data_IF_949146797308
#
_entry.id   IF_949146797308
#
_cell.length_a   1.000
_cell.length_b   1.000
_cell.length_c   1.000
_cell.angle_alpha   90.00
_cell.angle_beta   90.00
_cell.angle_gamma   90.00
#
_symmetry.space_group_name_H-M   'P 1'
#
loop_
_entity.id
_entity.type
_entity.pdbx_description
1 polymer ?
#
# COMPACT_ATOMS: atom_id res chain seq x y z
N UNK A 1 97.08 -10.74 -11.03
CA UNK A 1 96.78 -11.29 -12.31
C UNK A 1 95.21 -11.93 -12.14
N UNK A 2 94.37 -11.81 -13.14
CA UNK A 2 93.42 -12.70 -13.21
C UNK A 2 93.80 -13.37 -13.72
N UNK A 3 93.51 -14.78 -13.92
CA UNK A 3 93.73 -16.06 -14.37
C UNK A 3 92.99 -16.26 -15.27
N UNK A 4 93.62 -16.21 -16.45
CA UNK A 4 92.82 -16.47 -17.92
C UNK A 4 92.28 -17.85 -18.07
N UNK A 5 92.66 -18.90 -17.74
CA UNK A 5 91.35 -19.82 -17.55
C UNK A 5 90.08 -19.37 -17.00
N UNK A 6 90.31 -19.12 -15.40
CA UNK A 6 89.08 -18.13 -15.32
C UNK A 6 88.42 -17.32 -15.97
N UNK A 7 88.55 -16.39 -16.54
CA UNK A 7 88.15 -15.90 -17.20
C UNK A 7 87.43 -16.46 -18.40
N UNK A 8 87.84 -17.91 -19.19
CA UNK A 8 87.56 -18.25 -20.47
C UNK A 8 86.38 -18.78 -19.74
N UNK A 9 86.36 -19.62 -18.76
CA UNK A 9 84.92 -20.35 -18.12
C UNK A 9 84.07 -19.48 -17.64
N UNK A 10 84.21 -18.26 -17.19
CA UNK A 10 83.60 -17.20 -16.52
C UNK A 10 82.57 -16.58 -18.45
N UNK A 11 83.16 -16.57 -19.29
CA UNK A 11 83.10 -16.07 -20.46
C UNK A 11 81.68 -17.47 -21.19
N UNK A 12 82.31 -18.99 -21.37
CA UNK A 12 81.53 -19.75 -21.25
C UNK A 12 80.21 -19.97 -20.61
N UNK A 13 79.96 -19.96 -19.35
CA UNK A 13 78.85 -19.88 -18.48
C UNK A 13 77.80 -18.63 -18.67
N UNK A 14 78.42 -17.55 -18.67
CA UNK A 14 77.51 -16.25 -19.26
C UNK A 14 77.01 -16.42 -20.88
N UNK A 15 77.99 -17.21 -21.90
CA UNK A 15 77.27 -17.49 -23.10
C UNK A 15 75.86 -18.86 -22.54
N UNK A 16 76.52 -19.66 -22.02
CA UNK A 16 75.36 -21.13 -22.32
C UNK A 16 73.97 -20.06 -20.96
N UNK A 17 74.55 -19.21 -19.87
CA UNK A 17 73.45 -18.38 -19.53
C UNK A 17 72.08 -17.85 -20.55
N UNK A 18 73.07 -16.96 -21.56
CA UNK A 18 72.48 -16.34 -22.50
C UNK A 18 71.46 -17.02 -23.54
N UNK A 19 72.16 -17.95 -23.67
CA UNK A 19 71.39 -18.96 -24.82
C UNK A 19 70.49 -19.52 -24.28
N UNK A 20 70.21 -20.31 -22.90
CA UNK A 20 69.32 -21.07 -22.28
C UNK A 20 67.95 -19.66 -22.17
N UNK A 21 68.64 -18.42 -21.89
CA UNK A 21 67.04 -17.91 -21.88
C UNK A 21 66.77 -17.27 -23.05
N UNK A 22 67.29 -17.84 -24.33
CA UNK A 22 66.99 -17.03 -25.67
C UNK A 22 67.73 -15.99 -26.12
N UNK A 23 68.84 -15.21 -25.71
CA UNK A 23 68.87 -13.88 -26.34
C UNK A 23 70.45 -13.77 -27.02
N UNK A 24 70.99 -14.70 -26.99
CA UNK A 24 71.85 -15.49 -28.66
C UNK A 24 70.90 -16.15 -29.48
N UNK A 25 70.95 -15.44 -30.74
CA UNK A 25 70.06 -15.95 -32.21
C UNK A 25 70.84 -16.95 -32.88
N UNK A 26 71.91 -16.83 -32.76
CA UNK A 26 72.97 -18.40 -33.54
C UNK A 26 74.04 -19.22 -33.09
N UNK A 27 74.08 -19.31 -31.63
CA UNK A 27 75.22 -19.64 -31.07
C UNK A 27 76.41 -19.58 -30.94
N UNK A 28 76.73 -18.46 -31.64
CA UNK A 28 77.74 -17.29 -31.60
C UNK A 28 77.80 -17.15 -30.19
N UNK A 29 78.72 -17.42 -29.12
CA UNK A 29 78.99 -16.99 -28.21
C UNK A 29 79.62 -15.50 -28.15
N UNK A 30 79.49 -14.50 -27.25
CA UNK A 30 80.56 -13.79 -27.27
C UNK A 30 81.53 -13.69 -26.04
N UNK A 31 83.12 -13.62 -27.20
CA UNK A 31 83.95 -14.00 -26.21
C UNK A 31 84.35 -12.86 -25.24
N UNK A 32 84.20 -13.17 -23.90
CA UNK A 32 84.49 -12.06 -22.48
C UNK A 32 86.17 -12.16 -22.35
N UNK A 33 86.50 -12.44 -22.40
CA UNK A 33 87.96 -13.40 -22.13
C UNK A 33 89.42 -12.27 -22.62
N UNK A 34 89.13 -11.96 -23.78
CA UNK A 34 90.24 -11.10 -24.58
C UNK A 34 89.31 -9.88 -24.97
N UNK A 35 88.56 -9.33 -24.22
CA UNK A 35 88.57 -8.18 -24.71
C UNK A 35 89.10 -6.74 -25.13
N UNK A 36 90.84 -6.83 -24.93
CA UNK A 36 91.50 -5.63 -25.12
C UNK A 36 92.44 -6.62 -26.41
N UNK A 37 92.46 -6.85 -27.20
CA UNK A 37 93.43 -8.04 -27.78
C UNK A 37 92.75 -7.85 -29.38
N UNK A 38 91.51 -7.37 -29.48
CA UNK A 38 91.35 -7.13 -30.97
C UNK A 38 91.24 -6.09 -31.77
N UNK A 39 90.92 -5.99 -32.67
CA UNK A 39 91.14 -4.93 -33.69
C UNK A 39 89.71 -3.68 -33.20
N UNK A 40 89.50 -2.34 -33.35
CA UNK A 40 89.17 -1.25 -32.79
C UNK A 40 87.77 -1.92 -33.48
N UNK A 41 87.39 -2.26 -34.79
CA UNK A 41 86.29 -2.94 -35.62
C UNK A 41 85.66 -3.88 -34.68
N UNK A 42 86.39 -5.45 -34.44
CA UNK A 42 86.13 -6.77 -33.64
C UNK A 42 85.54 -6.20 -32.02
N UNK A 43 86.43 -4.89 -31.69
CA UNK A 43 85.91 -4.40 -30.41
C UNK A 43 84.56 -3.96 -30.71
N UNK A 44 84.08 -2.83 -31.60
CA UNK A 44 82.82 -2.66 -31.51
C UNK A 44 81.58 -3.28 -31.91
N UNK A 45 81.76 -4.18 -32.50
CA UNK A 45 80.86 -5.17 -32.90
C UNK A 45 80.58 -6.08 -32.10
N UNK A 46 81.46 -6.22 -31.20
CA UNK A 46 81.14 -7.21 -29.88
C UNK A 46 80.39 -6.67 -28.54
N UNK A 47 81.22 -5.59 -28.37
CA UNK A 47 80.14 -3.97 -27.65
C UNK A 47 78.74 -4.09 -28.28
N UNK A 48 78.87 -4.14 -29.14
CA UNK A 48 77.43 -3.58 -29.90
C UNK A 48 76.51 -5.08 -29.81
N UNK A 49 76.60 -6.33 -29.86
CA UNK A 49 75.99 -7.22 -29.59
C UNK A 49 75.72 -7.64 -28.01
N UNK A 50 76.26 -6.82 -26.91
CA UNK A 50 76.47 -7.01 -25.57
C UNK A 50 75.41 -5.67 -25.44
N UNK A 51 75.47 -5.04 -25.94
CA UNK A 51 74.52 -3.89 -25.58
C UNK A 51 73.08 -4.11 -26.10
N UNK A 52 73.26 -4.81 -27.35
CA UNK A 52 71.60 -5.55 -27.57
C UNK A 52 71.27 -6.59 -26.94
N UNK A 53 72.11 -7.48 -26.16
CA UNK A 53 71.51 -8.15 -25.09
C UNK A 53 70.97 -7.89 -23.82
N UNK A 54 71.70 -6.46 -23.11
CA UNK A 54 71.29 -5.48 -22.60
C UNK A 54 70.52 -4.76 -22.83
N UNK A 55 69.94 -4.58 -24.19
CA UNK A 55 68.78 -3.64 -24.39
C UNK A 55 67.52 -4.91 -23.94
N UNK A 56 67.48 -5.76 -24.79
CA UNK A 56 67.15 -7.21 -24.58
C UNK A 56 66.50 -7.51 -23.36
N UNK A 57 66.78 -7.43 -22.61
CA UNK A 57 66.96 -7.91 -20.82
C UNK A 57 66.34 -6.80 -20.36
N UNK A 58 66.58 -5.61 -20.66
CA UNK A 58 66.07 -4.13 -19.99
C UNK A 58 64.64 -4.44 -20.52
N UNK A 59 64.34 -4.31 -21.77
CA UNK A 59 62.50 -4.51 -22.51
C UNK A 59 61.93 -5.34 -22.18
N UNK A 60 62.67 -6.72 -21.84
CA UNK A 60 62.14 -8.29 -20.87
C UNK A 60 61.12 -7.76 -19.29
N UNK A 61 62.56 -7.34 -18.51
CA UNK A 61 62.26 -6.93 -17.49
C UNK A 61 61.06 -5.92 -17.36
N UNK A 62 61.40 -4.62 -18.11
CA UNK A 62 59.94 -3.50 -17.81
C UNK A 62 58.88 -4.10 -18.27
N UNK A 63 58.29 -5.23 -19.37
CA UNK A 63 56.71 -5.98 -19.95
C UNK A 63 56.58 -6.69 -18.86
N UNK A 64 57.93 -7.30 -18.15
CA UNK A 64 57.72 -8.13 -17.04
C UNK A 64 56.81 -7.64 -15.91
N UNK A 65 57.74 -6.77 -15.37
CA UNK A 65 57.07 -5.52 -14.23
C UNK A 65 55.88 -4.86 -14.79
N UNK A 66 55.81 -4.74 -16.04
CA UNK A 66 54.07 -3.88 -16.70
C UNK A 66 53.11 -4.95 -16.33
N UNK A 67 53.01 -6.08 -16.71
CA UNK A 67 52.37 -7.22 -16.46
C UNK A 67 52.31 -7.90 -15.04
N UNK A 68 52.97 -7.95 -14.10
CA UNK A 68 53.03 -8.23 -12.55
C UNK A 68 52.13 -6.84 -11.98
N UNK A 69 52.08 -5.64 -12.69
CA UNK A 69 51.85 -4.40 -11.97
C UNK A 69 50.35 -4.75 -12.33
N UNK A 70 50.05 -4.99 -13.93
CA UNK A 70 48.50 -4.96 -14.20
C UNK A 70 47.89 -6.35 -13.65
N UNK A 71 49.01 -7.94 -13.26
CA UNK A 71 47.94 -8.26 -12.46
C UNK A 71 47.47 -8.26 -11.32
N UNK A 72 48.37 -7.36 -10.67
CA UNK A 72 48.50 -7.13 -9.19
C UNK A 72 46.92 -6.12 -9.10
N UNK A 73 46.77 -5.01 -10.01
CA UNK A 73 46.19 -4.09 -9.91
C UNK A 73 44.45 -4.89 -10.37
N UNK A 74 44.36 -5.96 -11.19
CA UNK A 74 43.46 -6.37 -11.73
C UNK A 74 42.69 -7.59 -10.70
N UNK A 75 43.77 -8.09 -10.20
CA UNK A 75 43.59 -8.79 -8.46
C UNK A 75 42.90 -7.96 -7.57
N UNK A 76 43.25 -6.63 -7.02
CA UNK A 76 42.83 -6.17 -6.06
C UNK A 76 41.24 -5.31 -6.12
N UNK A 77 41.33 -5.36 -7.81
CA UNK A 77 39.62 -4.75 -8.38
C UNK A 77 38.76 -6.02 -7.63
N UNK A 78 39.53 -7.53 -8.22
CA UNK A 78 38.25 -8.75 -8.13
C UNK A 78 38.47 -9.26 -6.89
N UNK A 79 39.08 -8.22 -5.94
CA UNK A 79 39.19 -8.95 -3.77
C UNK A 79 38.00 -7.68 -4.12
N UNK A 80 38.14 -6.33 -4.55
CA UNK A 80 37.19 -5.65 -4.03
C UNK A 80 35.87 -6.08 -4.31
N UNK A 81 35.60 -6.37 -5.76
CA UNK A 81 34.43 -6.55 -5.96
C UNK A 81 33.59 -7.66 -5.61
N UNK A 82 34.55 -8.73 -5.33
CA UNK A 82 34.16 -10.44 -4.94
C UNK A 82 33.69 -9.94 -3.22
N UNK A 83 34.33 -8.57 -2.26
CA UNK A 83 33.76 -8.12 -0.84
C UNK A 83 32.30 -7.53 -1.06
N UNK A 84 32.11 -6.36 -2.44
CA UNK A 84 30.91 -6.10 -2.60
C UNK A 84 30.14 -6.82 -2.89
N UNK A 85 30.01 -8.33 -3.87
CA UNK A 85 28.73 -8.77 -4.06
C UNK A 85 28.61 -10.01 -2.91
N UNK A 86 29.36 -9.90 -1.92
CA UNK A 86 29.52 -10.85 -0.47
C UNK A 86 28.14 -10.09 0.47
N UNK A 87 28.65 -8.73 0.37
CA UNK A 87 28.01 -7.52 1.25
C UNK A 87 26.56 -8.03 0.84
N UNK A 88 26.63 -7.10 -0.87
CA UNK A 88 25.28 -7.33 -1.57
C UNK A 88 23.93 -8.54 -1.06
N UNK A 89 25.07 -9.94 -1.55
CA UNK A 89 24.45 -11.14 -1.62
C UNK A 89 23.93 -11.02 0.14
N UNK A 90 24.82 -10.98 1.27
CA UNK A 90 24.15 -10.73 2.70
C UNK A 90 23.07 -10.01 2.74
N UNK A 91 23.10 -8.47 2.26
CA UNK A 91 22.06 -7.76 2.38
C UNK A 91 20.50 -8.35 1.54
N UNK A 92 20.83 -9.20 0.68
CA UNK A 92 19.36 -9.57 -0.19
C UNK A 92 18.97 -11.19 0.87
N UNK A 93 20.23 -11.64 1.44
CA UNK A 93 19.59 -13.05 1.72
C UNK A 93 18.27 -12.26 3.34
N UNK A 94 19.16 -11.14 3.82
CA UNK A 94 18.40 -10.50 5.19
C UNK A 94 16.85 -9.80 4.42
N UNK A 95 16.83 -9.09 3.59
CA UNK A 95 15.72 -8.84 2.93
C UNK A 95 14.62 -9.60 2.56
N UNK A 96 15.30 -11.39 1.74
CA UNK A 96 14.72 -12.25 1.97
C UNK A 96 13.97 -12.64 2.45
N UNK A 97 14.70 -13.13 3.92
CA UNK A 97 14.22 -13.82 5.58
C UNK A 97 13.16 -12.97 5.93
N UNK A 98 13.22 -11.31 5.49
CA UNK A 98 12.20 -10.34 6.25
C UNK A 98 11.03 -10.39 5.40
N UNK A 99 11.36 -10.44 3.94
CA UNK A 99 9.70 -10.46 3.54
C UNK A 99 8.97 -11.74 3.90
N UNK A 100 9.97 -12.62 3.88
CA UNK A 100 8.99 -14.32 3.81
C UNK A 100 8.91 -14.22 5.76
N UNK A 101 9.11 -13.43 6.60
CA UNK A 101 8.35 -13.71 8.06
C UNK A 101 7.02 -12.85 7.65
N UNK A 102 7.37 -11.45 6.70
CA UNK A 102 6.61 -10.97 6.06
C UNK A 102 4.93 -11.52 6.32
N UNK A 103 5.05 -12.77 4.89
CA UNK A 103 4.57 -12.95 4.11
C UNK A 103 3.95 -14.66 5.35
N UNK A 104 4.43 -14.97 6.40
CA UNK A 104 3.87 -16.06 6.97
C UNK A 104 2.97 -15.01 7.71
N UNK A 105 3.14 -13.77 8.48
CA UNK A 105 2.43 -13.05 8.82
C UNK A 105 1.02 -12.72 8.24
N UNK A 106 1.10 -12.02 7.22
CA UNK A 106 0.02 -12.26 6.37
C UNK A 106 -0.81 -13.50 5.72
N UNK A 107 -0.31 -14.32 5.92
CA UNK A 107 -0.98 -15.72 5.83
C UNK A 107 -1.54 -16.01 7.02
N UNK A 108 -0.95 -16.17 8.24
CA UNK A 108 -1.60 -16.34 9.54
C UNK A 108 -3.42 -14.90 9.37
N UNK A 109 -2.71 -13.75 9.02
CA UNK A 109 -3.80 -13.14 9.37
C UNK A 109 -5.16 -12.99 8.66
N UNK A 110 -4.78 -13.40 7.23
CA UNK A 110 -5.65 -13.98 6.15
C UNK A 110 -6.68 -15.14 6.91
N UNK A 111 -5.66 -16.10 7.52
CA UNK A 111 -6.30 -17.75 8.04
C UNK A 111 -7.49 -16.62 9.24
N UNK A 112 -7.21 -16.05 9.79
CA UNK A 112 -7.41 -15.65 10.64
C UNK A 112 -9.06 -14.74 10.84
N UNK A 113 -9.10 -13.95 9.61
CA UNK A 113 -10.10 -13.08 9.03
C UNK A 113 -10.94 -13.89 8.66
N UNK A 114 -10.49 -15.40 7.89
CA UNK A 114 -11.56 -16.08 7.28
C UNK A 114 -12.46 -16.99 7.92
N UNK A 115 -11.68 -16.95 9.15
CA UNK A 115 -12.45 -17.84 9.88
C UNK A 115 -13.30 -16.94 10.96
N UNK A 116 -12.85 -15.37 11.36
CA UNK A 116 -13.70 -14.77 12.08
C UNK A 116 -15.06 -14.16 10.63
N UNK A 117 -14.93 -14.30 8.91
CA UNK A 117 -15.52 -14.31 8.43
C UNK A 117 -16.55 -15.28 8.36
N UNK A 118 -16.58 -16.68 8.42
CA UNK A 118 -17.13 -17.72 8.80
C UNK A 118 -17.98 -17.85 9.59
N UNK A 119 -17.17 -17.73 10.93
CA UNK A 119 -18.32 -17.24 12.17
C UNK A 119 -19.47 -16.11 12.03
N UNK A 120 -19.11 -15.32 11.23
CA UNK A 120 -19.92 -13.54 11.15
C UNK A 120 -21.29 -14.19 10.32
N UNK A 121 -20.52 -15.25 9.46
CA UNK A 121 -21.71 -15.55 8.23
C UNK A 121 -22.92 -16.46 9.26
N UNK A 122 -22.15 -17.78 9.79
CA UNK A 122 -23.01 -18.46 10.83
C UNK A 122 -23.75 -17.68 11.25
N UNK A 123 -23.30 -16.44 12.23
CA UNK A 123 -24.27 -15.55 12.99
C UNK A 123 -25.46 -14.89 12.43
N UNK A 124 -25.20 -14.85 10.89
CA UNK A 124 -26.31 -13.99 10.21
C UNK A 124 -26.77 -14.93 9.34
N UNK A 125 -26.97 -16.58 9.04
CA UNK A 125 -27.65 -17.26 8.94
C UNK A 125 -28.44 -17.68 10.39
N UNK A 126 -28.21 -17.48 11.40
CA UNK A 126 -29.24 -17.78 12.52
C UNK A 126 -29.40 -16.91 12.86
N UNK A 127 -29.49 -15.41 12.94
CA UNK A 127 -30.45 -14.46 12.73
C UNK A 127 -31.41 -13.90 11.72
N UNK A 128 -30.74 -14.39 10.52
CA UNK A 128 -32.04 -14.81 9.31
C UNK A 128 -33.05 -15.45 9.57
N UNK A 129 -32.67 -16.85 10.69
CA UNK A 129 -33.81 -17.56 10.94
C UNK A 129 -34.68 -17.46 11.75
N UNK A 130 -34.13 -16.76 12.90
CA UNK A 130 -34.94 -16.02 13.91
C UNK A 130 -35.84 -14.87 13.34
N UNK A 131 -35.23 -14.34 12.27
CA UNK A 131 -36.28 -13.22 11.93
C UNK A 131 -37.64 -13.98 11.10
N UNK A 132 -37.20 -15.09 10.78
CA UNK A 132 -38.28 -15.54 9.88
C UNK A 132 -39.25 -15.91 10.28
N UNK A 133 -38.93 -16.91 11.73
CA UNK A 133 -39.67 -17.44 12.83
C UNK A 133 -40.17 -16.62 13.70
N UNK A 134 -39.96 -15.32 13.86
CA UNK A 134 -40.53 -14.17 14.59
C UNK A 134 -41.54 -13.95 13.50
N UNK A 135 -41.62 -13.58 11.76
CA UNK A 135 -42.40 -13.12 11.42
C UNK A 135 -43.29 -14.10 11.32
N UNK A 136 -43.32 -15.22 11.33
CA UNK A 136 -44.25 -16.47 11.08
C UNK A 136 -45.30 -16.20 12.63
N UNK A 137 -44.48 -16.16 13.99
CA UNK A 137 -44.58 -15.85 15.50
C UNK A 137 -45.99 -14.64 14.81
N UNK A 138 -46.08 -13.24 14.11
CA UNK A 138 -46.72 -12.22 14.02
C UNK A 138 -47.47 -12.27 13.70
N UNK A 139 -47.54 -13.29 12.10
CA UNK A 139 -48.71 -13.22 11.86
C UNK A 139 -49.68 -14.49 12.23
N UNK A 140 -49.38 -15.21 13.01
CA UNK A 140 -50.18 -16.05 13.71
C UNK A 140 -50.82 -15.48 14.78
N UNK A 141 -49.96 -14.73 15.55
CA UNK A 141 -50.88 -13.86 16.86
C UNK A 141 -51.80 -12.34 16.18
N UNK A 142 -51.56 -11.89 14.81
CA UNK A 142 -52.38 -11.44 14.32
C UNK A 142 -53.80 -12.03 13.84
N UNK A 143 -53.81 -12.78 12.90
CA UNK A 143 -54.72 -14.16 12.75
C UNK A 143 -55.57 -14.27 13.82
N UNK A 144 -54.87 -14.97 14.94
CA UNK A 144 -55.55 -15.36 16.00
C UNK A 144 -56.72 -14.24 16.62
N UNK A 145 -55.86 -12.88 17.00
CA UNK A 145 -56.85 -11.81 17.77
C UNK A 145 -57.71 -11.64 16.53
N UNK A 146 -57.45 -11.21 15.01
CA UNK A 146 -58.79 -11.06 14.34
C UNK A 146 -59.65 -12.02 14.26
N UNK A 147 -59.27 -13.66 15.23
CA UNK A 147 -60.50 -14.56 15.53
C UNK A 147 -61.09 -14.39 16.31
N UNK A 148 -60.60 -14.32 17.46
CA UNK A 148 -61.10 -13.82 18.64
C UNK A 148 -61.87 -12.58 18.95
N UNK A 149 -61.26 -11.29 18.24
CA UNK A 149 -62.59 -10.16 18.08
C UNK A 149 -63.99 -10.55 17.25
N UNK A 150 -63.32 -11.51 15.98
CA UNK A 150 -64.80 -11.87 15.60
C UNK A 150 -65.40 -12.61 16.59
N UNK A 151 -64.97 -13.22 16.92
CA UNK A 151 -65.88 -14.32 18.13
C UNK A 151 -66.71 -13.28 19.26
N UNK A 152 -65.72 -12.51 20.02
CA UNK A 152 -66.37 -11.66 21.03
C UNK A 152 -67.59 -11.04 20.08
N UNK A 153 -67.06 -10.47 19.11
CA UNK A 153 -68.23 -9.43 17.92
C UNK A 153 -69.49 -10.43 18.51
N UNK A 154 -69.61 -11.27 17.38
CA UNK A 154 -70.60 -12.48 17.79
C UNK A 154 -71.25 -12.79 19.13
N UNK A 155 -70.29 -12.95 20.02
CA UNK A 155 -71.11 -12.62 21.29
C UNK A 155 -71.92 -11.34 21.75
N UNK A 156 -71.52 -10.40 21.27
CA UNK A 156 -71.83 -9.12 21.65
C UNK A 156 -73.00 -8.85 21.00
N UNK A 157 -73.40 -9.57 19.83
CA UNK A 157 -74.08 -9.51 18.92
C UNK A 157 -75.43 -10.00 19.20
N UNK A 158 -75.10 -11.16 19.92
CA UNK A 158 -75.86 -12.15 20.68
C UNK A 158 -76.29 -11.58 22.10
N UNK A 159 -75.52 -11.07 22.71
CA UNK A 159 -76.11 -10.50 24.38
C UNK A 159 -76.74 -9.37 24.12
N UNK A 160 -76.99 -8.45 22.35
CA UNK A 160 -77.27 -7.35 22.18
C UNK A 160 -78.98 -8.00 22.29
N UNK A 161 -78.79 -8.80 21.12
CA UNK A 161 -79.85 -9.12 20.82
C UNK A 161 -80.88 -9.37 22.10
N UNK A 162 -80.37 -10.56 23.12
CA UNK A 162 -80.79 -10.58 24.06
C UNK A 162 -81.25 -9.54 25.06
N UNK A 163 -80.66 -9.00 25.10
CA UNK A 163 -80.73 -7.18 25.83
C UNK A 163 -81.99 -6.85 25.17
N UNK A 164 -81.82 -6.63 23.44
CA UNK A 164 -83.25 -5.64 23.02
C UNK A 164 -84.58 -7.02 23.24
N UNK A 165 -84.38 -8.27 23.63
CA UNK A 165 -85.45 -8.66 23.42
C UNK A 165 -85.80 -8.41 25.16
N UNK A 166 -84.91 -8.64 25.88
CA UNK A 166 -85.57 -8.25 27.43
C UNK A 166 -86.34 -6.82 27.38
N UNK A 167 -85.67 -5.95 26.48
CA UNK A 167 -86.75 -4.68 26.14
C UNK A 167 -87.29 -4.34 25.60
N UNK A 168 -87.68 -5.24 24.76
CA UNK A 168 -89.32 -5.46 23.68
C UNK A 168 -90.58 -5.74 24.84
N UNK A 169 -90.02 -6.97 26.19
CA UNK A 169 -91.19 -6.99 27.10
C UNK A 169 -91.24 -5.71 28.06
N UNK A 170 -91.05 -4.95 27.25
CA UNK A 170 -92.03 -3.68 28.23
C UNK A 170 -93.36 -3.44 27.55
N UNK A 171 -94.42 -4.16 27.87
CA UNK A 171 -95.36 -4.92 27.62
C UNK A 171 -96.03 -5.94 28.31
N UNK A 172 -95.04 -7.07 28.68
CA UNK A 172 -95.73 -8.11 29.63
C UNK A 172 -94.15 -8.61 30.97
N UNK A 173 -94.86 -8.47 32.18
CA UNK A 173 -94.19 -9.34 33.19
C UNK A 173 -92.92 -9.72 33.29
N UNK A 174 -91.97 -8.90 34.41
CA UNK A 174 -90.58 -8.94 35.47
C UNK A 174 -90.18 -10.61 34.60
N UNK A 175 -89.31 -10.41 34.01
CA UNK A 175 -88.05 -11.63 34.62
C UNK A 175 -87.29 -11.25 35.58
N UNK A 176 -87.16 -12.28 37.20
CA UNK A 176 -86.83 -11.92 38.46
C UNK A 176 -84.89 -12.06 38.22
N UNK A 177 -84.44 -11.73 37.03
CA UNK A 177 -82.80 -12.46 36.74
C UNK A 177 -81.77 -11.06 35.99
N UNK A 178 -82.97 -9.59 36.11
CA UNK A 178 -82.54 -8.30 35.70
C UNK A 178 -82.21 -7.06 36.70
N UNK A 179 -81.15 -7.03 37.69
CA UNK A 179 -80.95 -6.15 38.30
C UNK A 179 -80.39 -5.06 37.40
N UNK A 180 -81.13 -4.22 36.97
CA UNK A 180 -80.99 -2.62 36.56
C UNK A 180 -80.06 -1.90 38.03
N UNK A 181 -78.69 -1.72 38.32
CA UNK A 181 -78.42 -0.79 39.37
C UNK A 181 -78.52 0.56 38.76
N UNK A 182 -78.85 1.64 39.02
CA UNK A 182 -79.36 2.88 38.96
C UNK A 182 -78.19 3.58 40.07
N UNK A 183 -77.35 3.87 39.51
CA UNK A 183 -76.15 4.51 40.37
C UNK A 183 -76.89 6.01 40.41
N UNK A 184 -77.56 6.48 41.93
CA UNK A 184 -77.87 8.01 41.96
C UNK A 184 -76.69 8.36 42.99
N UNK A 185 -75.88 9.31 43.22
CA UNK A 185 -74.69 9.49 43.95
C UNK A 185 -75.67 10.38 45.10
N UNK A 186 -75.22 9.57 46.20
CA UNK A 186 -76.40 10.16 47.76
C UNK A 186 -74.97 9.94 48.54
N UNK A 187 -74.35 11.22 49.01
CA UNK A 187 -73.49 11.30 49.95
C UNK A 187 -74.24 11.27 51.32
N UNK A 188 -74.41 10.15 52.46
CA UNK A 188 -74.17 9.49 53.77
C UNK A 188 -73.63 8.40 54.35
N UNK A 189 -72.40 9.24 54.89
CA UNK A 189 -72.09 8.68 55.84
C UNK A 189 -72.45 7.88 56.78
N UNK A 190 -72.83 6.58 56.86
CA UNK A 190 -72.99 5.98 58.28
C UNK A 190 -71.60 4.30 58.46
N UNK A 191 -71.16 4.53 58.99
CA UNK A 191 -69.99 3.70 59.41
C UNK A 191 -70.39 1.84 59.67
N UNK A 192 -70.46 0.87 58.48
CA UNK A 192 -70.58 -0.42 58.98
C UNK A 192 -69.58 -0.78 58.41
N UNK A 193 -69.16 -2.13 59.36
CA UNK A 193 -67.70 -2.94 59.17
C UNK A 193 -67.49 -3.37 57.46
N UNK A 194 -66.29 -3.36 57.01
CA UNK A 194 -65.50 -3.87 56.37
C UNK A 194 -64.37 -4.22 55.51
N UNK A 195 -63.17 -3.86 56.06
CA UNK A 195 -61.73 -4.20 55.04
C UNK A 195 -61.46 -2.72 54.84
N UNK A 196 -61.74 -1.82 55.05
CA UNK A 196 -60.42 -0.95 55.06
C UNK A 196 -59.12 -1.31 55.94
N UNK A 197 -58.18 -2.28 54.79
CA UNK A 197 -56.92 -2.54 55.10
C UNK A 197 -55.91 -1.01 55.49
N UNK A 198 -55.82 -0.66 56.81
CA UNK A 198 -54.92 -0.35 57.29
C UNK A 198 -53.96 0.46 56.08
N UNK A 199 -53.70 1.65 55.68
CA UNK A 199 -52.67 2.42 55.21
C UNK A 199 -52.12 3.22 55.46
N UNK A 200 -51.71 3.02 56.68
CA UNK A 200 -51.04 3.40 57.86
C UNK A 200 -49.66 2.77 57.99
N UNK A 201 -48.69 2.18 56.81
CA UNK A 201 -47.58 2.03 57.30
C UNK A 201 -47.29 3.28 57.18
N UNK A 202 -46.14 3.35 58.15
CA UNK A 202 -45.80 4.66 58.75
C UNK A 202 -44.44 5.33 57.62
N UNK A 203 -43.72 4.55 56.82
CA UNK A 203 -43.11 4.58 55.97
C UNK A 203 -43.52 5.08 54.66
N UNK A 204 -45.04 4.71 54.27
CA UNK A 204 -45.38 4.81 53.00
C UNK A 204 -45.98 6.83 52.94
N UNK A 205 -44.85 7.01 52.48
CA UNK A 205 -45.07 8.41 52.19
C UNK A 205 -45.15 9.08 50.50
N UNK A 206 -45.83 9.88 50.24
CA UNK A 206 -46.58 10.54 49.29
C UNK A 206 -44.59 10.92 48.34
N UNK A 207 -44.14 11.54 49.75
CA UNK A 207 -43.16 12.10 48.67
C UNK A 207 -41.44 11.09 48.48
N UNK A 208 -42.12 9.83 49.52
CA UNK A 208 -41.34 8.94 48.71
C UNK A 208 -41.25 8.80 47.17
N UNK A 209 -42.65 7.80 47.27
CA UNK A 209 -43.38 7.83 45.44
C UNK A 209 -42.52 8.84 44.71
N UNK A 210 -43.08 10.40 44.73
CA UNK A 210 -42.31 11.53 44.20
C UNK A 210 -40.42 11.50 44.07
N UNK A 211 -40.12 11.46 45.37
CA UNK A 211 -38.38 11.41 45.15
C UNK A 211 -37.96 10.06 44.34
N UNK A 212 -38.29 9.10 44.33
CA UNK A 212 -38.49 8.07 43.47
C UNK A 212 -38.83 8.09 42.06
N UNK A 213 -39.62 8.79 42.08
CA UNK A 213 -39.72 9.13 40.57
C UNK A 213 -38.94 10.25 39.80
N UNK A 214 -38.85 11.05 40.75
CA UNK A 214 -37.78 12.17 40.27
C UNK A 214 -36.39 11.40 40.54
N UNK A 215 -36.02 10.57 41.35
CA UNK A 215 -34.62 9.91 40.95
C UNK A 215 -34.35 9.03 39.63
N UNK A 216 -35.96 7.98 39.44
CA UNK A 216 -35.54 7.33 38.32
C UNK A 216 -36.04 8.23 36.75
N UNK A 217 -36.51 9.28 37.04
CA UNK A 217 -36.46 10.78 35.67
C UNK A 217 -35.06 11.14 35.72
N UNK A 218 -34.67 11.53 36.46
CA UNK A 218 -33.19 11.87 36.96
C UNK A 218 -32.03 11.07 35.99
N UNK A 219 -31.69 9.62 36.46
CA UNK A 219 -31.58 8.42 35.96
C UNK A 219 -31.92 8.55 34.27
N UNK A 220 -32.43 8.27 34.43
CA UNK A 220 -33.45 8.30 32.93
C UNK A 220 -32.78 9.39 32.41
N UNK A 221 -33.30 10.53 32.45
CA UNK A 221 -32.34 11.94 31.54
C UNK A 221 -30.42 11.77 31.46
N UNK A 222 -29.84 10.78 32.83
CA UNK A 222 -29.14 11.23 32.47
C UNK A 222 -28.35 9.54 31.51
N UNK A 223 -28.71 8.89 31.77
CA UNK A 223 -28.59 7.60 30.96
C UNK A 223 -28.47 8.04 29.21
N UNK A 224 -29.85 9.10 28.78
CA UNK A 224 -30.13 9.42 27.94
C UNK A 224 -29.25 10.08 27.35
N UNK A 225 -28.59 11.56 27.72
CA UNK A 225 -27.82 12.39 27.80
C UNK A 225 -26.45 11.48 27.58
N UNK A 226 -25.84 10.57 28.43
CA UNK A 226 -24.45 10.07 28.20
C UNK A 226 -25.01 8.76 26.96
N UNK A 227 -26.00 8.46 26.52
CA UNK A 227 -25.97 8.02 25.32
C UNK A 227 -25.58 8.67 24.16
N UNK A 228 -26.18 9.97 23.93
CA UNK A 228 -25.93 10.87 23.70
C UNK A 228 -24.57 11.22 23.18
N UNK A 229 -23.56 11.60 24.33
CA UNK A 229 -22.56 11.78 24.33
C UNK A 229 -21.85 11.10 23.62
N UNK A 230 -22.15 9.86 24.05
CA UNK A 230 -21.64 8.40 23.21
C UNK A 230 -21.60 8.26 21.74
N UNK A 231 -23.03 8.81 21.31
CA UNK A 231 -22.92 8.66 20.10
C UNK A 231 -22.32 10.11 19.12
N UNK A 232 -22.58 10.97 19.54
CA UNK A 232 -21.55 12.47 18.98
C UNK A 232 -20.45 12.45 19.06
N UNK A 233 -19.76 11.66 20.23
CA UNK A 233 -18.09 11.53 20.31
C UNK A 233 -17.67 10.13 19.48
N UNK A 234 -18.70 9.36 19.21
CA UNK A 234 -18.38 8.24 17.62
C UNK A 234 -18.56 8.86 16.19
N UNK A 235 -19.19 9.67 16.38
CA UNK A 235 -20.01 10.17 14.89
C UNK A 235 -18.16 11.39 15.08
N UNK A 236 -17.82 11.95 15.85
CA UNK A 236 -16.55 13.02 15.84
C UNK A 236 -15.41 12.40 15.29
N UNK A 237 -14.92 10.88 16.02
CA UNK A 237 -13.95 10.38 15.82
C UNK A 237 -14.42 9.63 14.46
N UNK A 238 -15.61 9.30 14.07
CA UNK A 238 -15.52 8.73 12.35
C UNK A 238 -15.35 10.00 11.88
N UNK A 239 -15.55 11.04 12.04
CA UNK A 239 -15.81 12.60 11.14
C UNK A 239 -13.79 12.92 11.01
N UNK A 240 -13.03 12.53 12.09
CA UNK A 240 -11.70 12.52 12.17
C UNK A 240 -11.26 11.79 11.17
N UNK A 241 -11.18 10.67 11.52
CA UNK A 241 -10.72 9.40 10.57
C UNK A 241 -10.94 9.12 9.11
N UNK A 242 -12.31 10.13 8.60
CA UNK A 242 -12.52 10.57 7.53
C UNK A 242 -12.21 11.58 6.95
N UNK A 243 -11.61 12.78 7.32
CA UNK A 243 -11.30 14.14 6.97
C UNK A 243 -9.42 14.05 7.19
N UNK A 244 -9.04 12.73 8.07
CA UNK A 244 -7.49 13.03 8.54
C UNK A 244 -6.97 14.06 9.66
N UNK A 245 -8.02 14.68 9.95
CA UNK A 245 -7.86 15.61 11.10
C UNK A 245 -7.23 15.22 12.12
N UNK A 246 -5.82 15.56 12.62
CA UNK A 246 -4.85 15.79 13.44
C UNK A 246 -4.58 16.46 14.35
N UNK A 247 -5.20 16.95 15.45
CA UNK A 247 -5.19 18.05 16.22
C UNK A 247 -3.44 18.44 16.49
N UNK A 248 -2.85 19.44 16.14
CA UNK A 248 -1.71 19.20 15.78
C UNK A 248 -1.12 20.72 16.80
N UNK A 249 -1.96 20.67 17.78
CA UNK A 249 -1.78 21.31 19.21
C UNK A 249 -1.70 20.22 20.43
N UNK A 250 -1.74 18.91 20.20
CA UNK A 250 -1.66 17.76 21.36
C UNK A 250 -0.11 17.44 21.14
N UNK A 251 1.05 17.83 21.05
CA UNK A 251 2.31 17.88 21.69
C UNK A 251 2.12 16.69 22.97
N UNK A 252 2.30 15.26 22.81
CA UNK A 252 2.34 14.35 23.79
C UNK A 252 3.59 14.89 24.94
N UNK A 253 3.49 15.56 25.79
CA UNK A 253 4.04 15.73 26.93
C UNK A 253 4.36 14.72 27.64
N UNK A 254 5.55 13.89 27.83
CA UNK A 254 5.65 13.13 27.86
C UNK A 254 5.37 12.52 29.37
N UNK A 255 5.48 13.07 30.46
CA UNK A 255 5.02 13.35 31.69
C UNK A 255 3.90 13.37 32.44
N UNK A 256 2.63 12.55 31.90
CA UNK A 256 1.62 12.10 32.42
C UNK A 256 0.93 10.50 32.44
N UNK A 257 2.13 9.72 33.29
CA UNK A 257 2.12 8.27 32.95
C UNK A 257 0.67 7.96 33.93
N UNK A 258 -0.30 8.14 33.40
CA UNK A 258 -1.60 7.21 33.65
C UNK A 258 -3.06 7.89 33.00
N UNK A 259 -3.39 7.61 31.44
CA UNK A 259 -4.54 8.27 31.13
C UNK A 259 -5.47 7.69 32.15
N UNK A 260 -6.46 8.44 33.27
CA UNK A 260 -7.57 8.92 34.01
C UNK A 260 -8.34 9.41 32.37
N UNK A 261 -8.76 8.65 31.44
CA UNK A 261 -9.57 8.94 30.42
C UNK A 261 -10.43 10.19 30.90
N UNK A 262 -10.66 11.12 31.63
CA UNK A 262 -11.72 11.93 31.63
C UNK A 262 -12.33 11.86 30.51
N UNK A 263 -13.85 11.36 30.41
CA UNK A 263 -14.55 11.85 29.23
C UNK A 263 -14.62 13.02 28.85
N UNK A 264 -14.34 13.25 27.56
CA UNK A 264 -14.85 14.67 26.89
C UNK A 264 -15.90 15.40 27.69
N UNK A 265 -15.98 16.65 28.26
CA UNK A 265 -17.00 17.48 28.48
C UNK A 265 -17.74 17.73 27.10
N UNK A 266 -19.18 18.03 27.01
CA UNK A 266 -19.64 17.98 26.20
C UNK A 266 -19.37 19.93 25.04
N UNK A 267 -18.45 20.77 26.10
CA UNK A 267 -17.72 21.74 25.48
C UNK A 267 -16.63 21.23 24.82
N UNK A 268 -15.49 20.03 25.06
CA UNK A 268 -14.79 19.76 24.06
C UNK A 268 -14.92 19.07 22.93
N UNK A 269 -16.07 18.25 23.16
CA UNK A 269 -16.30 17.48 21.80
C UNK A 269 -17.13 18.58 21.14
N UNK A 270 -17.64 19.61 21.28
CA UNK A 270 -18.46 21.18 20.40
C UNK A 270 -17.37 21.42 19.73
N UNK A 271 -15.99 21.32 20.59
CA UNK A 271 -14.85 22.22 19.73
C UNK A 271 -13.94 21.47 19.29
N UNK A 272 -14.03 20.02 19.21
CA UNK A 272 -13.32 19.07 18.03
C UNK A 272 -14.44 19.00 17.04
N UNK A 273 -15.75 18.69 17.53
CA UNK A 273 -16.58 18.61 15.87
C UNK A 273 -16.38 19.93 15.11
N UNK A 274 -16.33 20.71 15.62
CA UNK A 274 -16.42 22.47 15.18
C UNK A 274 -14.73 22.32 14.26
N UNK A 275 -13.82 22.30 14.86
CA UNK A 275 -12.42 22.05 14.16
C UNK A 275 -12.55 20.99 13.10
N UNK A 276 -12.59 20.05 13.22
CA UNK A 276 -13.42 18.83 12.15
C UNK A 276 -13.83 19.24 11.35
N UNK A 277 -15.08 20.04 11.57
CA UNK A 277 -15.93 20.59 10.65
C UNK A 277 -15.31 21.88 9.68
N UNK A 278 -14.63 22.58 10.39
CA UNK A 278 -13.79 23.78 9.80
C UNK A 278 -13.12 22.62 8.72
N UNK A 279 -11.86 22.19 9.02
CA UNK A 279 -11.30 21.46 8.24
C UNK A 279 -11.72 20.83 7.00
N UNK A 280 -12.94 20.07 7.08
CA UNK A 280 -13.60 19.00 6.09
C UNK A 280 -14.26 20.51 5.06
N UNK A 281 -14.78 21.42 5.82
CA UNK A 281 -15.12 22.87 5.00
C UNK A 281 -13.56 23.19 3.99
N UNK A 282 -12.73 23.25 4.51
CA UNK A 282 -11.63 23.69 4.15
C UNK A 282 -11.06 22.65 3.18
N UNK A 283 -11.19 21.44 3.01
CA UNK A 283 -10.47 20.30 2.05
C UNK A 283 -11.75 20.79 0.71
N UNK A 284 -12.63 20.68 1.03
CA UNK A 284 -14.26 20.46 0.13
C UNK A 284 -14.15 22.24 -0.19
N UNK A 285 -13.95 23.53 0.16
CA UNK A 285 -13.68 24.20 -0.64
C UNK A 285 -12.42 24.75 -0.81
N UNK A 286 -11.16 24.17 -0.64
CA UNK A 286 -9.88 24.43 -1.45
C UNK A 286 -9.88 24.22 -2.82
N UNK A 287 -9.37 24.65 -3.20
CA UNK A 287 -9.58 24.25 -5.02
C UNK A 287 -8.34 22.98 -5.67
N UNK A 288 -7.67 22.69 -4.55
CA UNK A 288 -6.76 21.64 -5.24
C UNK A 288 -7.13 20.68 -5.72
N UNK A 289 -8.64 20.09 -5.19
CA UNK A 289 -8.95 18.99 -5.93
C UNK A 289 -8.67 18.56 -7.15
N UNK A 290 -8.14 17.77 -7.91
CA UNK A 290 -7.86 18.01 -9.43
C UNK A 290 -8.75 16.65 -9.38
N UNK A 291 -8.79 16.26 -10.37
CA UNK A 291 -9.87 15.26 -10.79
C UNK A 291 -9.73 13.93 -10.64
N UNK A 292 -9.78 12.92 -10.13
CA UNK A 292 -8.65 11.70 -10.48
C UNK A 292 -8.21 11.53 -11.35
N UNK A 293 -9.51 11.93 -12.69
CA UNK A 293 -9.39 10.99 -14.08
C UNK A 293 -7.49 11.90 -14.90
N UNK A 294 -7.81 13.51 -13.90
CA UNK A 294 -6.31 14.02 -14.50
C UNK A 294 -5.82 13.63 -13.80
N UNK A 295 -5.59 13.10 -12.86
CA UNK A 295 -3.95 12.87 -11.92
C UNK A 295 -4.04 11.30 -12.32
N UNK A 296 -4.68 10.29 -13.07
CA UNK A 296 -4.03 9.40 -13.86
C UNK A 296 -3.71 9.56 -15.35
N UNK A 297 -4.48 10.62 -15.88
CA UNK A 297 -3.68 10.98 -16.77
C UNK A 297 -2.27 11.43 -17.35
N UNK A 298 -2.00 12.48 -15.84
CA UNK A 298 -0.72 12.74 -15.36
C UNK A 298 0.02 11.47 -14.94
N UNK A 299 -0.01 10.47 -14.61
CA UNK A 299 0.30 9.50 -14.23
C UNK A 299 0.67 8.70 -15.13
N UNK A 300 -0.42 8.18 -16.53
CA UNK A 300 0.13 7.74 -18.04
C UNK A 300 1.41 8.70 -18.45
N UNK A 301 1.15 9.83 -18.28
CA UNK A 301 2.28 10.94 -19.36
C UNK A 301 3.30 10.60 -18.62
N UNK A 302 3.57 10.44 -17.30
CA UNK A 302 5.14 10.38 -16.46
C UNK A 302 5.50 8.99 -16.55
N UNK A 303 4.88 7.81 -17.06
CA UNK A 303 5.39 6.82 -17.28
C UNK A 303 5.52 6.58 -18.38
N UNK A 304 4.86 6.94 -19.53
CA UNK A 304 5.55 7.34 -20.69
C UNK A 304 6.50 7.87 -20.85
N UNK A 305 7.05 8.53 -20.83
CA UNK A 305 7.88 9.92 -20.55
C UNK A 305 9.02 8.73 -19.94
N UNK A 306 8.88 8.39 -18.78
CA UNK A 306 9.85 7.35 -18.23
C UNK A 306 10.29 6.43 -18.75
N UNK A 307 9.67 5.40 -19.80
CA UNK A 307 9.83 4.55 -20.25
C UNK A 307 10.50 5.08 -22.15
N UNK A 308 9.98 6.59 -22.44
CA UNK A 308 11.31 6.96 -23.07
C UNK A 308 12.01 7.10 -22.91
N UNK A 309 12.60 7.53 -21.39
CA UNK A 309 14.16 8.22 -21.26
C UNK A 309 14.78 6.63 -20.77
N UNK A 310 14.14 5.71 -20.53
CA UNK A 310 14.73 4.60 -20.09
C UNK A 310 14.91 4.14 -21.84
N UNK A 311 14.40 3.80 -22.95
CA UNK A 311 14.80 3.85 -24.29
C UNK A 311 16.20 4.62 -24.32
N UNK A 312 15.96 5.75 -23.87
CA UNK A 312 16.97 6.64 -24.90
C UNK A 312 18.16 6.58 -23.85
N UNK A 313 18.01 5.98 -22.66
CA UNK A 313 19.30 5.62 -21.80
C UNK A 313 20.24 4.41 -22.14
N UNK A 314 19.28 3.11 -22.67
CA UNK A 314 19.78 2.00 -22.76
C UNK A 314 20.18 2.39 -24.82
N UNK A 315 19.84 3.41 -25.49
CA UNK A 315 20.38 3.47 -26.81
C UNK A 315 22.06 4.50 -26.34
N UNK A 316 21.98 5.05 -25.83
CA UNK A 316 22.92 5.87 -25.40
C UNK A 316 24.29 4.93 -24.89
N UNK A 317 23.59 4.19 -24.26
CA UNK A 317 24.76 3.16 -23.79
C UNK A 317 24.98 2.05 -24.64
N UNK A 318 24.21 1.92 -25.93
CA UNK A 318 24.67 0.91 -27.20
C UNK A 318 25.33 2.12 -27.87
N UNK A 319 25.28 3.08 -28.16
CA UNK A 319 26.25 4.47 -28.51
C UNK A 319 27.90 4.33 -28.11
N UNK A 320 28.01 4.05 -26.66
CA UNK A 320 29.39 4.40 -26.16
C UNK A 320 29.83 2.74 -26.25
N UNK A 321 28.84 1.85 -26.15
CA UNK A 321 29.58 0.62 -26.48
C UNK A 321 30.14 0.50 -27.77
N UNK A 322 29.47 1.17 -29.19
CA UNK A 322 29.69 1.46 -30.08
C UNK A 322 31.02 1.96 -30.54
N UNK A 323 31.18 3.06 -30.00
CA UNK A 323 32.07 3.94 -29.71
C UNK A 323 33.67 3.68 -29.40
N UNK A 324 33.07 3.13 -27.82
CA UNK A 324 34.15 2.01 -27.56
C UNK A 324 34.85 0.49 -28.47
N UNK A 325 33.77 0.20 -28.85
CA UNK A 325 34.51 -1.00 -29.77
C UNK A 325 34.95 -0.54 -31.08
N UNK A 326 34.68 0.73 -31.77
CA UNK A 326 35.23 1.37 -32.58
C UNK A 326 36.90 2.03 -32.05
N UNK A 327 36.69 2.56 -31.34
CA UNK A 327 38.03 3.15 -30.48
C UNK A 327 39.00 1.80 -30.46
N UNK A 328 38.90 1.00 -29.76
CA UNK A 328 39.59 -0.20 -29.39
C UNK A 328 40.10 -0.79 -30.92
N UNK A 329 39.47 -0.98 -31.90
CA UNK A 329 39.53 -1.48 -32.98
C UNK A 329 40.63 -0.37 -34.07
N UNK A 330 40.76 1.12 -33.35
CA UNK A 330 41.29 2.08 -34.22
C UNK A 330 42.75 1.81 -33.67
N UNK A 331 42.55 1.77 -32.48
CA UNK A 331 43.89 1.43 -31.50
C UNK A 331 44.64 -0.06 -31.97
N UNK A 332 43.75 -1.03 -32.31
CA UNK A 332 44.53 -2.02 -32.97
C UNK A 332 45.29 -2.23 -34.36
N UNK A 333 44.10 -1.82 -35.36
CA UNK A 333 44.66 -1.62 -36.15
C UNK A 333 45.27 -0.73 -37.38
N UNK A 334 44.83 0.58 -37.17
CA UNK A 334 45.45 1.75 -37.35
C UNK A 334 45.05 2.47 -38.44
N UNK A 335 43.52 1.58 -38.98
CA UNK A 335 43.37 1.81 -40.20
C UNK A 335 41.70 2.50 -40.15
N UNK A 336 41.21 3.40 -40.66
CA UNK A 336 40.44 4.19 -40.40
C UNK A 336 39.38 3.17 -41.12
N UNK A 337 38.46 3.38 -40.69
CA UNK A 337 37.44 2.61 -40.97
C UNK A 337 36.52 2.21 -41.94
N UNK A 338 36.98 1.33 -43.28
CA UNK A 338 36.18 1.17 -44.34
C UNK A 338 34.99 0.98 -44.37
N UNK A 339 34.29 1.86 -45.76
CA UNK A 339 32.66 2.06 -45.91
C UNK A 339 32.44 0.24 -45.92
N UNK A 340 32.82 -0.61 -45.69
CA UNK A 340 32.54 -1.86 -45.64
C UNK A 340 32.06 -3.06 -44.14
N UNK A 341 32.61 -1.87 -43.28
CA UNK A 341 32.16 -2.44 -41.80
C UNK A 341 30.34 -2.65 -41.24
N UNK A 342 30.10 -3.51 -42.17
CA UNK A 342 28.39 -4.25 -42.08
C UNK A 342 28.18 -3.90 -40.88
N UNK A 343 28.86 -4.22 -39.44
CA UNK A 343 28.59 -4.00 -38.05
C UNK A 343 28.24 -2.67 -37.72
N UNK A 344 29.52 -1.89 -38.20
CA UNK A 344 29.38 -0.78 -37.44
C UNK A 344 28.04 0.23 -38.48
N UNK A 345 27.87 -0.28 -39.37
CA UNK A 345 26.54 0.26 -40.27
C UNK A 345 25.61 0.18 -39.58
N UNK A 346 25.43 -1.45 -39.59
CA UNK A 346 24.48 -1.85 -38.26
C UNK A 346 24.25 -1.42 -37.29
N UNK A 347 25.48 -1.55 -36.70
CA UNK A 347 25.23 -0.44 -35.14
C UNK A 347 24.47 0.93 -35.08
N UNK A 348 24.59 2.05 -36.28
CA UNK A 348 24.39 2.76 -36.48
C UNK A 348 23.21 2.98 -37.09
N UNK A 349 22.35 2.31 -37.43
CA UNK A 349 21.01 2.35 -38.09
C UNK A 349 20.49 1.85 -36.37
N UNK A 350 20.62 1.33 -36.10
CA UNK A 350 19.92 0.22 -34.47
C UNK A 350 20.16 1.51 -33.37
N UNK A 351 20.87 2.53 -33.72
CA UNK A 351 20.80 4.10 -32.89
C UNK A 351 20.29 4.62 -33.19
N UNK A 352 19.52 5.27 -34.74
CA UNK A 352 19.09 5.77 -35.19
C UNK A 352 17.31 6.14 -34.46
N UNK A 353 16.96 7.27 -34.43
CA UNK A 353 15.60 7.71 -33.39
C UNK A 353 14.59 7.58 -34.92
N UNK A 354 13.71 6.32 -35.17
CA UNK A 354 12.76 6.40 -36.03
C UNK A 354 11.97 7.80 -35.14
N UNK A 355 11.44 8.82 -36.09
CA UNK A 355 11.16 10.17 -35.86
C UNK A 355 9.63 9.39 -35.53
N UNK A 356 9.04 9.01 -34.39
CA UNK A 356 7.61 8.83 -34.26
C UNK A 356 7.03 9.76 -34.42
N UNK A 357 6.33 9.97 -35.49
CA UNK A 357 5.37 10.47 -35.92
C UNK A 357 4.35 10.47 -35.26
N UNK A 358 4.48 11.40 -34.31
CA UNK A 358 3.64 11.78 -33.47
C UNK A 358 2.44 12.74 -34.61
N UNK A 359 1.08 12.14 -35.41
CA UNK A 359 0.40 12.66 -35.80
C UNK A 359 -0.71 13.51 -34.45
N UNK A 360 -1.35 14.07 -34.59
CA UNK A 360 -1.88 14.69 -33.58
C UNK A 360 -3.58 13.69 -33.63
N UNK A 361 -4.04 12.79 -32.62
CA UNK A 361 -4.94 12.06 -32.14
C UNK A 361 -5.84 13.42 -31.80
N UNK A 362 -6.77 14.21 -32.60
CA UNK A 362 -7.66 14.80 -32.58
C UNK A 362 -8.92 14.46 -31.55
N UNK A 363 -8.70 14.97 -30.11
CA UNK A 363 -9.32 15.03 -29.57
C UNK A 363 -10.66 15.76 -29.64
N UNK A 364 -11.71 15.40 -30.73
CA UNK A 364 -12.89 15.86 -30.46
C UNK A 364 -14.12 15.66 -29.80
N UNK A 365 -14.00 15.81 -28.19
CA UNK A 365 -14.50 15.76 -27.64
C UNK A 365 -15.92 17.37 -27.50
N UNK A 366 -16.83 16.59 -27.11
CA UNK A 366 -17.92 17.62 -27.04
C UNK A 366 -18.19 19.52 -27.58
N UNK A 367 -19.08 19.48 -28.58
CA UNK A 367 -20.03 20.53 -28.43
C UNK A 367 -21.25 20.28 -28.32
N UNK A 368 -21.94 20.83 -27.32
CA UNK A 368 -22.87 20.91 -27.20
C UNK A 368 -24.82 20.47 -27.39
N UNK A 369 -25.03 20.05 -26.76
CA UNK A 369 -26.78 19.90 -26.80
C UNK A 369 -27.22 21.48 -26.87
N UNK A 370 -28.13 21.84 -28.02
CA UNK A 370 -29.45 22.17 -28.41
C UNK A 370 -30.00 22.01 -30.15
N UNK A 371 -31.73 22.08 -29.77
CA UNK A 371 -32.25 22.21 -30.67
C UNK A 371 -32.37 21.07 -31.85
N UNK A 372 -33.66 20.55 -31.42
CA UNK A 372 -34.67 19.91 -32.28
C UNK A 372 -35.24 20.70 -33.68
N UNK A 373 -35.19 20.64 -34.59
CA UNK A 373 -35.77 20.83 -35.61
C UNK A 373 -36.44 19.69 -36.72
N UNK A 374 -37.42 20.07 -36.73
CA UNK A 374 -38.58 19.05 -37.87
C UNK A 374 -38.10 19.12 -39.26
N UNK A 375 -37.87 17.68 -39.65
CA UNK A 375 -37.26 18.24 -41.18
C UNK A 375 -38.85 17.95 -41.70
N UNK A 376 -39.63 18.91 -42.23
CA UNK A 376 -40.62 18.60 -43.18
C UNK A 376 -39.76 17.74 -44.58
N UNK A 377 -40.11 16.78 -45.10
CA UNK A 377 -40.31 16.03 -46.25
C UNK A 377 -41.18 16.73 -47.31
N UNK A 378 -40.53 17.64 -48.55
CA UNK A 378 -41.58 18.00 -49.58
C UNK A 378 -41.02 16.69 -50.53
N UNK A 379 -41.92 15.83 -50.85
CA UNK A 379 -42.22 15.41 -52.19
C UNK A 379 -43.37 15.85 -52.95
N UNK A 380 -42.70 16.28 -53.90
CA UNK A 380 -43.23 17.02 -54.84
C UNK A 380 -42.32 16.63 -56.27
N UNK A 381 -43.20 15.44 -56.98
CA UNK A 381 -42.25 15.18 -58.67
C UNK A 381 -43.66 13.54 -59.40
N UNK A 382 -44.52 14.62 -60.26
CA UNK A 382 -45.11 13.92 -61.00
C UNK A 382 -44.34 13.01 -61.49
#
# INVERSE_FOLDING_TARGET
>A
MIDAQSLHTASLYINNQLVSRGLLQDGQGIDFAHAGDDSPEAACERAGRIIGIVNDLILRRDRDAQHVESLSTSLRSLRADNARLTSDVARLSEKKAEERRRADMATTAESTARSQLRTAEAKMRSLKEDMTRMKTLVTQTRAACATEVRRRDRTNDGLKKQLVEAGRWRGARTNPSVTTIHVTESSGRDEDELAAKSTSEEDYDLRCETNSFLARLAQELSRENEAVLDLMSRTASQLRDMSGFHDTNTQPNDNDALPISRRPGWHDLESELEAVMTHMRNMLTNPSFVPIEEVVAREDEIDRLKAGWLKMESRWGEAVLLLDGWRRRMAASGRLVCEDDDELRRGIKRLSPERVRDGPRSVRGLETLAEEEEKEEKEEGR
#
